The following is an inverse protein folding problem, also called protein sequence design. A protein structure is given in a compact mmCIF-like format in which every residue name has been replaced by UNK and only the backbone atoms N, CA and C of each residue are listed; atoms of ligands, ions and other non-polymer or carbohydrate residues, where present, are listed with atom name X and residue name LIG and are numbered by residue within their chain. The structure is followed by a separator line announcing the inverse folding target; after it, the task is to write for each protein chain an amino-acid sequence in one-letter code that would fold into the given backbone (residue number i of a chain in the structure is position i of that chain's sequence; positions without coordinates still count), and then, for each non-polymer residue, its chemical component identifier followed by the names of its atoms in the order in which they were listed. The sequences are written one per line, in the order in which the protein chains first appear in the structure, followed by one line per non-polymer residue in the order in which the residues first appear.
data_IF_317991136375
#
_entry.id   IF_317991136375
#
_cell.length_a   1.000
_cell.length_b   1.000
_cell.length_c   1.000
_cell.angle_alpha   90.00
_cell.angle_beta   90.00
_cell.angle_gamma   90.00
#
_symmetry.space_group_name_H-M   'P 1'
#
loop_
_entity.id
_entity.type
_entity.pdbx_description
1 polymer ?
#
# COMPACT_ATOMS: atom_id res chain seq x y z
N UNK A 1 13.04 -4.84 6.24
CA UNK A 1 11.67 -4.87 5.66
C UNK A 1 10.60 -3.96 5.42
N UNK A 2 11.22 -3.08 4.36
CA UNK A 2 10.16 -1.52 4.03
C UNK A 2 8.26 -1.69 3.87
N UNK A 3 8.14 -3.06 2.88
CA UNK A 3 6.84 -3.03 2.70
C UNK A 3 5.69 -3.45 3.85
N UNK A 4 6.34 -4.24 4.98
CA UNK A 4 5.42 -4.27 5.84
C UNK A 4 5.49 -3.30 7.05
N UNK A 5 6.83 -2.62 6.88
CA UNK A 5 6.34 -1.10 8.01
C UNK A 5 6.14 0.16 7.75
N UNK A 6 6.05 0.07 6.17
CA UNK A 6 5.53 1.24 5.62
C UNK A 6 4.23 1.39 4.79
N UNK A 7 4.37 0.39 3.70
CA UNK A 7 3.21 0.48 2.24
C UNK A 7 2.14 -0.35 2.70
N UNK A 8 1.54 -1.31 3.77
CA UNK A 8 1.12 -2.39 4.01
C UNK A 8 0.36 -1.52 5.04
N UNK A 9 0.48 -0.79 5.98
CA UNK A 9 -0.18 -0.20 6.78
C UNK A 9 -0.59 0.98 6.02
N UNK A 10 0.11 2.01 5.53
CA UNK A 10 -0.54 2.94 4.72
C UNK A 10 -1.68 2.66 3.43
N UNK A 11 -1.79 1.33 2.83
CA UNK A 11 -3.02 0.83 1.88
C UNK A 11 -3.88 0.68 3.25
N UNK A 12 -3.79 -0.46 4.25
CA UNK A 12 -5.17 -0.27 5.50
C UNK A 12 -5.19 1.09 5.36
N UNK A 13 -4.71 2.09 6.09
CA UNK A 13 -5.21 3.30 6.32
C UNK A 13 -5.97 4.07 5.54
N UNK A 14 -5.62 3.78 3.69
CA UNK A 14 -6.32 4.50 3.00
C UNK A 14 -7.52 3.56 2.70
N UNK A 15 -8.10 2.66 2.74
CA UNK A 15 -8.79 1.38 2.81
C UNK A 15 -9.92 1.98 3.93
N UNK A 16 -9.21 2.51 4.91
CA UNK A 16 -10.04 2.89 6.13
C UNK A 16 -10.65 3.89 6.11
N UNK A 17 -10.04 5.47 5.30
CA UNK A 17 -10.31 6.09 4.97
C UNK A 17 -11.65 6.42 3.99
N UNK A 18 -11.28 5.41 2.81
CA UNK A 18 -12.48 5.40 2.00
C UNK A 18 -13.71 4.78 2.26
N UNK A 19 -13.71 3.66 3.24
CA UNK A 19 -14.53 3.27 3.74
C UNK A 19 -15.29 4.49 4.68
N UNK A 20 -14.94 4.97 5.38
CA UNK A 20 -15.01 6.42 6.07
C UNK A 20 -15.59 7.48 5.87
N UNK A 21 -15.01 8.23 4.85
CA UNK A 21 -15.48 9.30 4.35
C UNK A 21 -16.28 9.22 2.63
N UNK A 22 -16.05 8.30 2.07
CA UNK A 22 -16.75 7.81 0.35
C UNK A 22 -17.54 7.33 0.52
N UNK A 23 -18.01 6.15 1.71
CA UNK A 23 -18.81 4.98 1.47
C UNK A 23 -19.73 5.54 3.33
N UNK A 24 -19.39 6.60 3.72
CA UNK A 24 -19.96 6.57 4.77
C UNK A 24 -20.29 5.73 5.97
N UNK A 25 -19.07 4.44 6.10
CA UNK A 25 -20.00 3.98 7.15
C UNK A 25 -18.88 4.05 8.74
N UNK A 26 -19.90 3.66 9.61
CA UNK A 26 -19.36 3.96 11.15
C UNK A 26 -18.03 2.83 11.29
N UNK A 27 -17.58 3.69 12.13
CA UNK A 27 -16.07 3.11 12.84
C UNK A 27 -16.20 1.78 13.17
N UNK A 28 -17.58 0.96 13.87
CA UNK A 28 -17.46 -0.36 13.93
C UNK A 28 -17.76 -1.17 13.13
N UNK A 29 -18.52 -0.96 11.90
CA UNK A 29 -18.78 -1.50 11.06
C UNK A 29 -17.62 -1.66 10.25
N UNK A 30 -17.12 -0.46 9.79
CA UNK A 30 -15.41 -0.73 9.48
C UNK A 30 -14.30 -1.79 10.17
N UNK A 31 -13.95 -1.44 11.63
CA UNK A 31 -13.85 -2.26 12.40
C UNK A 31 -13.94 -4.01 12.04
N UNK A 32 -15.56 -4.02 11.71
CA UNK A 32 -16.21 -5.58 11.48
C UNK A 32 -15.70 -5.55 10.13
N UNK A 33 -15.64 -5.44 9.00
CA UNK A 33 -15.74 -5.69 7.84
C UNK A 33 -13.77 -6.13 7.48
N UNK A 34 -12.93 -5.44 8.19
CA UNK A 34 -11.35 -5.23 8.21
C UNK A 34 -11.00 -6.19 9.02
N UNK A 35 -11.45 -6.83 9.73
CA UNK A 35 -11.44 -7.63 10.44
C UNK A 35 -10.30 -7.04 12.01
N UNK A 36 -10.68 -5.90 12.64
CA UNK A 36 -9.75 -5.05 13.25
C UNK A 36 -10.50 -4.73 14.48
N UNK A 37 -9.81 -4.27 15.35
CA UNK A 37 -10.88 -3.50 16.50
C UNK A 37 -11.04 -2.38 16.17
N UNK A 38 -12.55 -1.51 16.80
CA UNK A 38 -12.33 -0.27 16.73
C UNK A 38 -11.45 0.98 17.18
N UNK A 39 -10.84 0.72 17.81
CA UNK A 39 -9.67 1.44 18.27
C UNK A 39 -8.62 1.46 16.93
N UNK A 40 -8.39 0.46 16.36
CA UNK A 40 -7.61 0.69 14.86
C UNK A 40 -7.98 1.34 14.00
N UNK A 41 -9.45 1.27 13.98
CA UNK A 41 -9.34 2.30 12.91
C UNK A 41 -9.74 3.46 13.61
N UNK A 42 -10.03 3.85 14.62
CA UNK A 42 -9.92 5.01 15.46
C UNK A 42 -8.14 5.79 15.08
N UNK A 43 -7.68 5.26 14.98
CA UNK A 43 -6.25 5.26 15.22
C UNK A 43 -5.53 5.22 13.03
N UNK A 44 -6.16 4.90 12.86
CA UNK A 44 -6.33 4.62 11.08
C UNK A 44 -6.68 6.07 10.88
N UNK A 45 -8.00 6.24 10.66
CA UNK A 45 -8.87 7.83 10.61
C UNK A 45 -7.81 8.89 11.22
N UNK A 46 -7.11 8.99 13.01
CA UNK A 46 -6.36 10.20 13.28
C UNK A 46 -5.56 9.98 12.91
N UNK A 47 -4.32 9.19 11.97
CA UNK A 47 -2.86 9.23 11.52
C UNK A 47 -2.09 8.48 12.90
N UNK A 48 -2.40 8.57 13.82
CA UNK A 48 -2.06 8.03 14.81
C UNK A 48 -1.16 6.88 14.84
N UNK A 49 -1.45 5.73 13.45
CA UNK A 49 -1.41 4.45 12.99
C UNK A 49 -0.63 4.00 10.99
N UNK A 50 -0.09 4.07 10.44
CA UNK A 50 0.18 3.34 9.29
C UNK A 50 -0.31 4.79 8.61
N UNK A 51 0.24 5.95 8.99
CA UNK A 51 -0.37 7.05 8.22
C UNK A 51 1.24 7.53 7.37
N UNK A 52 2.19 7.30 7.61
CA UNK A 52 3.80 7.68 7.70
C UNK A 52 3.67 7.19 6.06
N UNK A 53 3.37 6.76 5.20
CA UNK A 53 3.49 6.82 3.68
C UNK A 53 2.24 6.91 3.25
N UNK A 54 1.00 7.36 3.78
CA UNK A 54 -0.12 7.75 3.40
C UNK A 54 -0.09 8.72 2.10
N UNK A 55 0.56 10.06 2.19
CA UNK A 55 1.03 10.77 1.67
C UNK A 55 1.69 10.05 -0.09
N UNK A 56 2.00 9.46 0.01
CA UNK A 56 2.84 8.37 -1.17
C UNK A 56 1.93 8.09 -1.88
N UNK A 57 0.90 6.48 -0.96
CA UNK A 57 0.27 6.19 -1.51
C UNK A 57 -0.96 7.06 -2.31
N UNK A 58 -1.28 8.18 -1.52
CA UNK A 58 -2.21 9.23 -2.57
C UNK A 58 -1.47 9.72 -4.07
N UNK A 59 -0.36 9.79 -4.49
CA UNK A 59 0.30 10.06 -5.53
C UNK A 59 0.07 9.32 -6.62
N UNK A 60 -0.52 8.06 -6.35
CA UNK A 60 -1.54 7.14 -7.55
C UNK A 60 -2.66 6.87 -7.61
N UNK A 61 -3.18 7.61 -9.00
CA UNK A 61 -4.21 7.18 -9.26
C UNK A 61 -4.18 5.82 -9.41
N UNK A 62 -3.29 4.71 -9.60
CA UNK A 62 -3.69 3.32 -10.46
C UNK A 62 -3.79 2.82 -8.67
N UNK A 63 -2.89 3.11 -7.78
CA UNK A 63 -3.40 2.58 -6.67
C UNK A 63 -4.25 3.41 -5.54
N UNK A 64 -4.65 4.29 -6.07
CA UNK A 64 -6.13 4.48 -5.22
C UNK A 64 -7.11 3.82 -5.95
N UNK A 65 -7.00 3.70 -7.06
CA UNK A 65 -8.24 2.71 -7.70
C UNK A 65 -8.50 1.45 -7.57
N UNK A 66 -7.60 1.03 -7.03
CA UNK A 66 -7.51 -0.60 -6.43
C UNK A 66 -7.62 -0.81 -4.83
N UNK A 67 -7.45 0.64 -4.27
CA UNK A 67 -8.03 0.74 -2.69
C UNK A 67 -9.69 1.15 -2.86
N UNK A 68 -10.10 2.15 -3.42
CA UNK A 68 -11.76 2.03 -3.49
C UNK A 68 -12.41 1.46 -4.20
N UNK A 69 -11.90 0.12 -5.18
CA UNK A 69 -12.42 -1.37 -5.84
C UNK A 69 -12.43 -2.41 -4.63
N UNK A 70 -11.19 -2.24 -3.45
CA UNK A 70 -11.20 -2.95 -2.22
C UNK A 70 -12.30 -2.36 -1.23
N UNK A 71 -12.34 -0.79 -1.32
CA UNK A 71 -13.50 -0.99 -0.26
C UNK A 71 -14.65 -0.87 -0.64
N UNK A 72 -15.44 -1.02 -2.08
CA UNK A 72 -16.50 -1.20 -2.65
C UNK A 72 -16.61 -2.80 -2.31
N UNK A 73 -15.95 -3.74 -2.46
CA UNK A 73 -16.47 -5.06 -2.75
C UNK A 73 -16.60 -5.63 -1.27
N UNK A 74 -15.83 -4.84 0.22
CA UNK A 74 -16.06 -4.62 1.40
C UNK A 74 -17.46 -4.85 1.94
N UNK A 75 -17.45 -3.65 1.16
CA UNK A 75 -19.23 -2.67 1.17
C UNK A 75 -20.15 -3.63 0.83
N UNK A 76 -20.54 -4.36 -1.02
CA UNK A 76 -21.14 -4.81 -1.14
C UNK A 76 -21.24 -6.30 -0.86
N UNK A 77 -20.25 -6.67 -0.15
CA UNK A 77 -19.60 -8.60 0.07
C UNK A 77 -19.89 -9.38 -1.27
N UNK A 78 -18.90 -8.65 -2.15
CA UNK A 78 -19.03 -9.38 -3.75
C UNK A 78 -17.23 -9.97 -3.97
N UNK A 79 -16.76 -9.74 -3.10
CA UNK A 79 -15.08 -10.54 -3.15
C UNK A 79 -14.61 -11.57 -1.72
N UNK A 80 -14.84 -12.73 -2.00
CA UNK A 80 -14.24 -13.62 -0.83
C UNK A 80 -12.67 -13.21 -0.30
N UNK A 81 -12.32 -13.21 1.18
CA UNK A 81 -11.20 -12.59 1.29
C UNK A 81 -9.74 -12.90 0.69
N UNK A 82 -9.55 -14.21 -0.15
CA UNK A 82 -8.30 -14.05 -0.72
C UNK A 82 -8.06 -13.65 -2.38
N UNK A 83 -9.79 -13.19 -2.32
CA UNK A 83 -9.56 -11.81 -3.62
C UNK A 83 -9.20 -10.80 -3.15
N UNK A 84 -9.86 -10.40 -1.77
CA UNK A 84 -9.24 -9.23 -1.26
C UNK A 84 -7.71 -8.61 -1.18
N UNK A 85 -7.31 -10.22 -1.10
CA UNK A 85 -5.93 -9.89 -0.41
C UNK A 85 -4.98 -10.18 -1.46
N UNK A 86 -5.61 -10.48 -2.89
CA UNK A 86 -4.95 -10.78 -4.12
C UNK A 86 -5.13 -8.77 -4.55
N UNK A 87 -6.20 -8.65 -4.51
CA UNK A 87 -6.26 -7.04 -4.72
C UNK A 87 -5.18 -6.12 -4.04
N UNK A 88 -4.79 -6.15 -2.35
CA UNK A 88 -4.01 -5.84 -1.58
C UNK A 88 -2.47 -5.93 -1.55
N UNK A 89 -2.30 -6.95 -2.70
CA UNK A 89 -1.24 -7.77 -2.92
C UNK A 89 -1.04 -7.06 -4.30
N UNK A 90 -1.62 -6.36 -5.38
CA UNK A 90 -1.75 -6.10 -6.23
C UNK A 90 -1.29 -4.33 -6.15
N UNK A 91 -1.86 -3.98 -4.91
CA UNK A 91 -1.69 -2.41 -4.50
C UNK A 91 -0.56 -2.09 -4.44
N UNK A 92 0.23 -3.46 -3.46
CA UNK A 92 1.48 -3.07 -2.83
C UNK A 92 2.91 -3.16 -4.26
N UNK A 93 2.45 -4.03 -5.40
CA UNK A 93 2.96 -4.40 -6.18
C UNK A 93 2.85 -2.74 -7.61
N UNK A 94 1.70 -2.36 -7.47
CA UNK A 94 1.89 -1.14 -8.11
C UNK A 94 2.61 0.39 -7.25
N UNK A 95 2.66 0.38 -6.28
CA UNK A 95 3.33 1.18 -5.53
C UNK A 95 4.78 0.76 -5.67
N UNK A 96 4.99 -0.15 -5.97
CA UNK A 96 6.63 -0.58 -6.39
C UNK A 96 6.90 -0.49 -7.43
N UNK A 97 5.83 -0.85 -8.81
CA UNK A 97 6.54 -0.44 -9.86
C UNK A 97 6.77 0.95 -10.55
N UNK A 98 5.73 1.74 -9.37
CA UNK A 98 5.52 3.67 -9.97
C UNK A 98 6.66 3.86 -9.14
N UNK A 99 7.49 2.98 -8.36
CA UNK A 99 8.55 3.75 -7.95
C UNK A 99 8.25 4.75 -6.93
N UNK A 100 7.26 4.50 -6.42
CA UNK A 100 6.89 5.37 -5.16
C UNK A 100 7.47 5.32 -4.00
N UNK A 101 7.70 3.98 -3.64
CA UNK A 101 8.78 3.30 -2.61
C UNK A 101 9.91 3.68 -2.44
N UNK A 102 10.44 4.33 -3.65
CA UNK A 102 11.86 4.32 -4.04
C UNK A 102 12.31 5.60 -2.93
N UNK A 103 11.76 6.41 -2.39
CA UNK A 103 12.11 7.23 -1.40
C UNK A 103 12.44 6.93 0.15
N UNK A 104 11.53 5.88 0.57
CA UNK A 104 12.05 5.09 2.06
C UNK A 104 12.99 4.31 1.36
N UNK A 105 13.21 3.76 0.08
CA UNK A 105 14.35 3.21 -0.06
C UNK A 105 15.48 3.72 0.48
N UNK A 106 15.69 5.05 -0.34
CA UNK A 106 17.01 5.63 0.12
C UNK A 106 16.98 6.31 1.42
N UNK A 107 16.34 6.46 2.19
CA UNK A 107 16.03 6.72 3.42
C UNK A 107 16.70 5.63 4.29
N UNK A 108 16.22 4.27 3.73
CA UNK A 108 16.43 3.71 5.09
C UNK A 108 17.99 3.08 4.38
N UNK A 109 18.42 3.14 3.25
CA UNK A 109 19.81 2.36 2.68
C UNK A 109 20.14 3.69 2.32
N UNK A 110 21.30 4.71 2.84
CA UNK A 110 21.99 5.87 2.27
C UNK A 110 22.96 5.80 1.27
N UNK A 111 23.11 4.51 1.58
CA UNK A 111 24.47 3.99 0.31
C UNK A 111 23.51 3.98 -1.46
N UNK A 112 22.09 3.52 -1.59
CA UNK A 112 21.62 3.40 -2.91
C UNK A 112 21.28 5.04 -3.36
N UNK A 113 21.88 6.29 -2.35
CA UNK A 113 21.71 7.57 -3.05
C UNK A 113 22.66 8.09 -3.76
N UNK A 114 23.97 7.13 -3.78
CA UNK A 114 24.86 7.25 -4.55
C UNK A 114 24.57 6.70 -5.79
N UNK A 115 23.60 5.57 -6.20
CA UNK A 115 22.89 4.98 -6.87
C UNK A 115 21.40 5.86 -7.93
N UNK A 116 21.99 6.14 -9.37
CA UNK A 116 20.69 6.76 -10.15
C UNK A 116 19.69 6.22 -9.88
N UNK A 117 19.56 4.56 -10.03
CA UNK A 117 18.66 4.14 -9.71
C UNK A 117 18.58 2.78 -8.37
N UNK A 118 17.26 2.55 -8.42
CA UNK A 118 16.73 1.41 -7.44
C UNK A 118 16.20 0.42 -8.23
N UNK A 119 16.59 -0.67 -7.91
CA UNK A 119 16.33 -1.98 -8.32
C UNK A 119 15.18 -2.87 -8.17
N UNK A 120 14.44 -2.20 -6.99
CA UNK A 120 13.04 -2.54 -6.52
C UNK A 120 11.89 -3.18 -7.53
N UNK A 121 11.85 -2.10 -9.03
CA UNK A 121 11.02 -2.68 -9.93
C UNK A 121 11.36 -3.72 -10.69
N UNK A 122 12.65 -3.73 -10.84
CA UNK A 122 13.69 -5.13 -11.69
C UNK A 122 13.02 -6.38 -11.32
N UNK A 123 12.77 -6.84 -9.93
CA UNK A 123 12.28 -7.55 -9.83
C UNK A 123 10.93 -8.09 -10.02
N UNK A 124 10.33 -7.09 -10.43
CA UNK A 124 8.89 -7.46 -11.32
C UNK A 124 8.84 -8.54 -12.63
N UNK A 125 9.92 -8.68 -13.44
CA UNK A 125 10.37 -9.24 -14.24
C UNK A 125 10.52 -10.59 -14.39
N UNK A 126 10.57 -11.21 -12.67
CA UNK A 126 11.40 -12.27 -12.93
C UNK A 126 13.01 -12.57 -12.55
N UNK A 127 13.40 -13.08 -11.89
CA UNK A 127 15.20 -13.08 -11.62
C UNK A 127 15.80 -13.59 -12.42
N UNK A 128 15.02 -13.68 -13.69
CA UNK A 128 15.77 -14.12 -14.28
C UNK A 128 16.67 -13.63 -15.72
N UNK A 129 16.29 -12.54 -15.60
CA UNK A 129 17.02 -11.26 -16.28
C UNK A 129 18.23 -9.98 -15.25
N UNK A 130 18.94 -10.51 -15.00
CA UNK A 130 19.98 -10.10 -14.01
C UNK A 130 20.55 -8.99 -15.00
N UNK A 131 20.31 -7.49 -15.24
CA UNK A 131 21.26 -6.93 -15.96
C UNK A 131 22.53 -6.89 -15.36
N UNK A 132 23.45 -7.12 -16.43
CA UNK A 132 24.64 -6.78 -15.83
C UNK A 132 24.99 -5.14 -15.88
N UNK A 133 25.47 -5.61 -14.30
CA UNK A 133 25.93 -4.14 -13.76
C UNK A 133 27.47 -4.11 -14.08
N UNK A 134 27.26 -3.50 -15.48
CA UNK A 134 28.68 -2.39 -15.79
C UNK A 134 29.23 -1.88 -14.34
N UNK A 135 29.99 -1.89 -13.26
CA UNK A 135 30.49 -0.96 -12.57
C UNK A 135 31.40 -0.38 -13.52
N UNK A 136 31.73 1.02 -13.74
CA UNK A 136 32.23 1.99 -13.81
C UNK A 136 33.60 1.95 -12.84
#
# INVERSE_FOLDING_TARGET
MMVVQYILPALRVEVAKELFEDFSLKKADIARKMDVTPAAVTQYLKGTRGDEASGLIKRSDKVMGIITDIARDMVNKESPADMLLMKLCKACLSVRSERLMCEIHMDSMPSLKELDTCACSLGLVGWNDEPEIEAK
#
